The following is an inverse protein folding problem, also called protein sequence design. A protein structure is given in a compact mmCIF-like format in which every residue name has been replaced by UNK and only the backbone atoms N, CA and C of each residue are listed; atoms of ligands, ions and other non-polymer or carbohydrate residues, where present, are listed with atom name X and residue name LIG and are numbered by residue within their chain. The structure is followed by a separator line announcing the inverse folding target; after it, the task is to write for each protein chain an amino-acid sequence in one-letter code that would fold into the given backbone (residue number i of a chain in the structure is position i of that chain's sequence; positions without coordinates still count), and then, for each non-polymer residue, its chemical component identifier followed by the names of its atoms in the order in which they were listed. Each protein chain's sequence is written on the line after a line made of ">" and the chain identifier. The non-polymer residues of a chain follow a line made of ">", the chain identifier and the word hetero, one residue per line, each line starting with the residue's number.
data_IF_215326651133
#
_entry.id   IF_215326651133
#
_cell.length_a   1.000
_cell.length_b   1.000
_cell.length_c   1.000
_cell.angle_alpha   90.00
_cell.angle_beta   90.00
_cell.angle_gamma   90.00
#
_symmetry.space_group_name_H-M   'P 1'
#
loop_
_entity.id
_entity.type
_entity.pdbx_description
1 polymer ?
#
# COMPACT_ATOMS: atom_id res chain seq x y z
N UNK A 1 -10.13 2.30 9.11
CA UNK A 1 -11.31 1.19 9.59
C UNK A 1 -12.53 2.24 9.60
N UNK A 2 -12.50 2.92 10.65
CA UNK A 2 -14.09 3.32 10.88
C UNK A 2 -14.66 4.30 9.74
N UNK A 3 -14.06 5.28 9.10
CA UNK A 3 -14.57 5.74 8.01
C UNK A 3 -14.75 4.96 7.04
N UNK A 4 -14.72 3.56 6.65
CA UNK A 4 -14.81 2.62 5.69
C UNK A 4 -16.61 1.86 5.48
N UNK A 5 -16.93 2.21 6.63
CA UNK A 5 -18.18 1.86 7.40
C UNK A 5 -19.52 2.77 6.92
N UNK A 6 -19.05 4.05 6.61
CA UNK A 6 -20.12 5.43 6.30
C UNK A 6 -19.43 5.29 4.66
N UNK A 7 -18.60 5.35 4.34
CA UNK A 7 -18.44 5.93 3.19
C UNK A 7 -19.24 5.48 2.03
N UNK A 8 -19.52 3.93 1.95
CA UNK A 8 -20.21 3.93 0.77
C UNK A 8 -21.41 4.29 1.04
N UNK A 9 -22.23 5.10 1.95
CA UNK A 9 -23.41 5.54 2.13
C UNK A 9 -23.01 6.83 1.77
N UNK A 10 -21.84 7.55 1.72
CA UNK A 10 -21.44 8.66 1.53
C UNK A 10 -21.85 9.43 -0.43
N UNK A 11 -21.42 7.93 -1.00
CA UNK A 11 -21.27 7.44 -2.80
C UNK A 11 -22.25 7.96 -2.94
N UNK A 12 -23.60 7.69 -3.07
CA UNK A 12 -24.37 8.58 -3.84
C UNK A 12 -24.72 10.04 -3.71
N UNK A 13 -24.11 10.37 -2.96
CA UNK A 13 -24.59 12.02 -2.54
C UNK A 13 -23.36 12.45 -3.57
N UNK A 14 -21.91 11.95 -2.89
CA UNK A 14 -20.76 12.85 -3.62
C UNK A 14 -20.13 12.20 -5.18
N UNK A 15 -20.96 11.67 -5.60
CA UNK A 15 -20.67 10.56 -6.93
C UNK A 15 -19.33 10.33 -6.71
N UNK A 16 -18.93 9.33 -7.75
CA UNK A 16 -17.19 8.95 -7.85
C UNK A 16 -16.65 9.83 -7.79
N UNK A 17 -16.43 10.90 -8.73
CA UNK A 17 -15.52 11.86 -8.86
C UNK A 17 -15.11 13.11 -7.82
N UNK A 18 -16.09 13.00 -7.31
CA UNK A 18 -15.29 14.24 -6.22
C UNK A 18 -15.59 12.87 -5.11
N UNK A 19 -15.84 11.61 -4.94
CA UNK A 19 -14.79 11.32 -3.46
C UNK A 19 -13.34 10.87 -4.12
N UNK A 20 -12.98 10.40 -4.95
CA UNK A 20 -11.82 10.85 -5.31
C UNK A 20 -10.67 11.55 -5.38
N UNK A 21 -11.40 13.22 -5.88
CA UNK A 21 -11.20 14.61 -5.19
C UNK A 21 -10.72 14.87 -4.40
N UNK A 22 -11.92 14.48 -3.55
CA UNK A 22 -11.90 15.04 -1.72
C UNK A 22 -10.68 13.71 -0.99
N UNK A 23 -10.77 12.64 -1.86
CA UNK A 23 -9.89 11.60 -1.05
C UNK A 23 -8.29 12.06 -1.45
N UNK A 24 -8.21 12.61 -2.33
CA UNK A 24 -6.97 13.25 -2.88
C UNK A 24 -6.31 14.83 -2.52
N UNK A 25 -7.22 15.47 -2.13
CA UNK A 25 -7.01 16.55 -1.44
C UNK A 25 -6.90 16.15 0.70
N UNK A 26 -7.60 15.50 0.89
CA UNK A 26 -7.13 14.91 2.45
C UNK A 26 -5.89 14.62 2.35
N UNK A 27 -5.17 13.62 0.97
CA UNK A 27 -3.32 13.66 0.88
C UNK A 27 -2.59 14.36 0.79
N UNK A 28 -3.14 15.60 0.05
CA UNK A 28 -2.81 16.37 -0.06
C UNK A 28 -2.16 17.43 1.37
N UNK A 29 -3.25 17.82 2.22
CA UNK A 29 -3.16 18.32 3.73
C UNK A 29 -2.27 18.00 4.42
N UNK A 30 -2.29 16.19 4.25
CA UNK A 30 -1.37 15.65 5.22
C UNK A 30 0.40 16.05 4.81
N UNK A 31 0.10 15.58 3.64
CA UNK A 31 1.94 16.14 3.10
C UNK A 31 2.09 17.58 2.97
N UNK A 32 1.32 18.99 3.38
CA UNK A 32 1.49 19.90 3.54
C UNK A 32 1.94 20.18 4.72
N UNK A 33 1.43 19.36 6.01
CA UNK A 33 1.79 19.50 7.34
C UNK A 33 3.08 19.26 7.65
N UNK A 34 4.35 18.53 6.47
CA UNK A 34 5.65 18.08 6.88
C UNK A 34 6.20 19.75 6.56
N UNK A 35 5.86 20.51 5.68
CA UNK A 35 6.54 21.56 5.82
C UNK A 35 6.43 22.64 7.05
N UNK A 36 5.69 22.32 7.97
CA UNK A 36 6.15 22.85 9.51
C UNK A 36 5.05 22.09 10.36
N UNK A 37 6.26 21.02 11.00
CA UNK A 37 6.11 20.01 12.14
C UNK A 37 5.15 20.58 12.94
N UNK A 38 4.16 20.09 13.03
CA UNK A 38 3.18 20.67 14.48
C UNK A 38 2.45 19.14 14.71
N UNK A 39 2.64 18.81 16.33
CA UNK A 39 1.95 18.04 17.11
C UNK A 39 0.61 17.83 16.64
N UNK A 40 -0.02 19.20 17.05
CA UNK A 40 -1.41 18.87 16.65
C UNK A 40 -1.79 18.56 15.39
N UNK A 41 -1.27 18.92 14.15
CA UNK A 41 -1.32 19.59 12.95
C UNK A 41 -1.02 17.63 12.55
N UNK A 42 -0.18 17.36 12.86
CA UNK A 42 0.23 15.79 12.60
C UNK A 42 -0.80 15.12 12.06
N UNK A 43 -1.31 15.29 14.28
CA UNK A 43 -2.18 14.11 14.56
C UNK A 43 -3.52 14.15 13.70
N UNK A 44 -3.70 15.45 13.57
CA UNK A 44 -5.14 16.37 13.30
C UNK A 44 -5.45 15.89 11.56
N UNK A 45 -4.46 15.75 10.81
CA UNK A 45 -3.87 15.71 9.54
C UNK A 45 -3.85 14.17 8.94
N UNK A 46 -3.51 13.27 9.82
CA UNK A 46 -3.51 11.70 10.16
C UNK A 46 -4.57 11.06 10.15
N UNK A 47 -5.66 11.96 10.99
CA UNK A 47 -6.81 11.12 11.21
C UNK A 47 -8.02 11.62 9.90
N UNK A 48 -7.17 12.68 9.49
CA UNK A 48 -8.09 13.45 7.89
C UNK A 48 -7.89 12.42 6.70
N UNK A 49 -6.53 12.18 6.85
CA UNK A 49 -5.77 11.14 6.32
C UNK A 49 -6.14 10.05 5.64
N UNK A 50 -6.65 9.35 7.12
CA UNK A 50 -7.65 7.93 6.96
C UNK A 50 -8.98 7.71 6.50
N UNK A 51 -9.81 9.15 6.77
CA UNK A 51 -10.71 9.33 6.44
C UNK A 51 -11.02 9.31 4.77
N UNK A 52 -10.28 10.11 4.17
CA UNK A 52 -9.42 10.51 2.98
C UNK A 52 -9.30 9.52 2.13
N UNK A 53 -8.54 8.50 2.46
CA UNK A 53 -8.25 7.12 2.36
C UNK A 53 -9.69 5.80 2.04
N UNK A 54 -10.48 6.16 2.73
CA UNK A 54 -11.67 5.38 2.52
C UNK A 54 -12.40 5.90 1.16
N UNK A 55 -13.06 7.70 1.41
CA UNK A 55 -13.01 7.81 0.32
C UNK A 55 -12.64 7.68 -0.92
N UNK A 56 -10.93 7.48 -0.66
CA UNK A 56 -10.77 7.59 -2.14
C UNK A 56 -11.27 5.94 -2.59
N UNK A 57 -10.81 4.70 -2.03
CA UNK A 57 -10.55 3.49 -2.25
C UNK A 57 -12.34 3.71 -2.54
N UNK A 58 -13.27 3.89 -2.31
CA UNK A 58 -14.99 3.68 -2.44
C UNK A 58 -15.15 4.21 -3.55
N UNK A 59 -14.43 5.50 -3.86
CA UNK A 59 -14.43 6.27 -5.36
C UNK A 59 -14.17 5.64 -6.47
N UNK A 60 -12.93 4.99 -6.17
CA UNK A 60 -12.01 4.40 -7.31
C UNK A 60 -12.51 2.70 -7.67
N UNK A 61 -13.53 2.29 -6.29
CA UNK A 61 -13.98 0.68 -6.87
C UNK A 61 -15.19 1.18 -7.37
N UNK A 62 -16.17 2.75 -7.10
CA UNK A 62 -17.35 3.05 -7.85
C UNK A 62 -17.03 3.45 -9.54
N UNK A 63 -16.01 3.65 -9.59
CA UNK A 63 -15.33 4.90 -10.50
C UNK A 63 -14.87 3.50 -11.54
N UNK A 64 -13.89 1.99 -11.18
CA UNK A 64 -13.93 1.53 -12.15
C UNK A 64 -15.08 0.06 -12.04
N UNK A 65 -15.97 0.05 -11.85
CA UNK A 65 -17.52 -0.36 -11.44
C UNK A 65 -18.37 0.03 -13.19
N UNK A 66 -18.14 1.34 -12.82
CA UNK A 66 -19.22 2.33 -14.11
C UNK A 66 -18.17 2.58 -15.17
N UNK A 67 -17.10 2.22 -15.44
CA UNK A 67 -16.10 2.03 -17.04
C UNK A 67 -16.01 1.24 -16.63
N UNK A 68 -16.27 -0.31 -16.79
CA UNK A 68 -16.09 -1.73 -16.68
C UNK A 68 -17.56 -2.64 -17.24
N UNK A 69 -17.14 -3.16 -18.00
CA UNK A 69 -18.00 -4.17 -17.86
C UNK A 69 -18.31 -5.85 -17.23
N UNK A 70 -19.15 -6.41 -16.79
CA UNK A 70 -18.77 -8.20 -16.42
C UNK A 70 -17.51 -8.90 -16.58
N UNK A 71 -17.40 -8.64 -18.19
CA UNK A 71 -16.23 -9.79 -18.76
C UNK A 71 -14.99 -8.88 -18.70
N UNK A 72 -15.01 -7.27 -18.77
CA UNK A 72 -13.55 -6.55 -18.71
C UNK A 72 -13.18 -6.21 -17.03
N UNK A 73 -14.23 -6.62 -16.44
CA UNK A 73 -13.79 -5.56 -14.84
C UNK A 73 -12.20 -6.77 -14.29
N UNK A 74 -12.34 -7.78 -14.60
CA UNK A 74 -11.05 -8.86 -14.33
C UNK A 74 -9.60 -7.84 -14.50
N UNK A 75 -9.89 -7.63 -15.87
CA UNK A 75 -8.68 -7.31 -16.79
C UNK A 75 -8.14 -5.69 -16.25
N UNK A 76 -9.36 -5.08 -16.35
CA UNK A 76 -9.11 -3.79 -15.99
C UNK A 76 -8.51 -2.97 -14.34
N UNK A 77 -9.41 -4.10 -13.59
CA UNK A 77 -8.66 -3.80 -12.38
C UNK A 77 -7.47 -4.82 -12.34
N UNK A 78 -6.63 -5.26 -12.79
CA UNK A 78 -5.87 -6.05 -12.64
C UNK A 78 -4.47 -4.76 -13.37
N UNK A 79 -4.95 -3.87 -14.61
CA UNK A 79 -4.53 -3.33 -15.05
C UNK A 79 -4.08 -2.06 -14.05
N UNK A 80 -5.28 -1.52 -13.57
CA UNK A 80 -5.07 -0.25 -13.00
C UNK A 80 -4.17 -0.67 -10.94
N UNK A 81 -4.90 -1.65 -10.94
CA UNK A 81 -4.09 -2.22 -9.78
C UNK A 81 -2.36 -2.41 -10.02
N UNK A 82 -1.80 -2.70 -11.02
CA UNK A 82 -0.13 -2.77 -11.76
C UNK A 82 0.46 -1.19 -11.95
N UNK A 83 -0.66 -0.33 -12.17
CA UNK A 83 -0.18 1.08 -12.68
C UNK A 83 -0.29 1.41 -10.91
N UNK A 84 -1.02 1.14 -10.14
CA UNK A 84 -1.01 1.53 -8.55
C UNK A 84 0.33 1.51 -8.12
N UNK A 85 0.65 -0.05 -8.41
CA UNK A 85 2.40 -0.30 -7.99
C UNK A 85 3.52 0.15 -8.38
N UNK A 86 3.16 1.01 -9.77
CA UNK A 86 4.29 1.23 -10.44
C UNK A 86 4.50 3.02 -8.82
N UNK A 87 4.23 3.50 -7.70
CA UNK A 87 4.71 4.16 -6.69
C UNK A 87 5.57 3.45 -5.53
N UNK A 88 5.66 2.09 -5.55
CA UNK A 88 6.52 1.11 -5.14
C UNK A 88 7.69 1.33 -5.10
N UNK A 89 7.98 1.39 -6.58
CA UNK A 89 9.33 1.62 -7.39
C UNK A 89 9.66 3.19 -7.27
N UNK A 90 8.98 3.97 -7.67
CA UNK A 90 8.75 5.38 -7.47
C UNK A 90 9.73 5.46 -5.94
N UNK A 91 8.81 5.30 -4.98
CA UNK A 91 9.14 4.97 -3.50
C UNK A 91 10.52 4.80 -3.20
N UNK A 92 10.92 3.60 -3.83
CA UNK A 92 11.94 2.92 -3.54
C UNK A 92 13.41 3.92 -4.15
N UNK A 93 13.06 4.50 -5.57
CA UNK A 93 14.13 4.93 -5.72
C UNK A 93 14.48 6.51 -5.29
N UNK A 94 13.10 7.20 -4.61
CA UNK A 94 13.25 8.47 -4.00
C UNK A 94 14.37 7.96 -2.72
N UNK A 95 13.68 6.88 -1.74
CA UNK A 95 14.68 6.02 -0.81
C UNK A 95 16.17 5.83 -0.97
N UNK A 96 16.52 5.29 -2.09
CA UNK A 96 17.54 5.06 -2.75
C UNK A 96 18.51 6.51 -3.10
N UNK A 97 17.82 7.60 -3.27
CA UNK A 97 18.81 8.88 -3.49
C UNK A 97 19.20 9.49 -2.65
N UNK A 98 17.51 9.44 -1.49
CA UNK A 98 18.38 10.24 0.01
C UNK A 98 19.37 9.47 0.69
N UNK A 99 19.12 8.28 0.54
CA UNK A 99 20.72 7.19 1.16
C UNK A 99 21.95 7.39 0.49
N UNK A 100 21.95 7.61 -1.08
CA UNK A 100 23.20 8.29 -1.26
C UNK A 100 23.40 9.44 -1.11
N UNK A 101 22.68 10.50 -0.86
CA UNK A 101 23.14 11.67 -0.68
C UNK A 101 24.13 11.83 0.81
N UNK A 102 23.03 10.91 1.96
CA UNK A 102 23.20 10.87 3.45
C UNK A 102 24.92 10.23 3.41
N UNK A 103 25.01 9.01 2.36
CA UNK A 103 26.05 8.73 2.21
C UNK A 103 27.86 10.00 2.50
N UNK A 104 27.31 10.60 1.45
CA UNK A 104 28.47 11.78 1.39
C UNK A 104 28.23 12.88 2.41
N UNK A 105 27.40 12.62 3.41
CA UNK A 105 27.61 13.88 4.50
C UNK A 105 28.32 12.99 5.30
N UNK A 106 28.44 11.95 5.50
CA UNK A 106 29.24 11.30 6.78
C UNK A 106 30.50 10.80 6.27
N UNK A 107 31.24 10.83 5.69
CA UNK A 107 32.01 11.10 4.62
C UNK A 107 33.08 12.68 4.53
N UNK A 108 32.00 13.53 4.71
CA UNK A 108 32.21 14.99 4.61
C UNK A 108 32.89 15.48 5.85
N UNK A 109 32.91 14.56 6.83
CA UNK A 109 33.02 15.40 8.01
C UNK A 109 34.22 14.54 8.94
N UNK A 110 34.86 13.86 7.84
CA UNK A 110 35.95 12.85 8.48
C UNK A 110 37.43 13.93 9.40
N UNK A 111 37.72 14.51 10.54
CA UNK A 111 39.32 14.72 10.62
C UNK A 111 39.53 14.18 10.51
N UNK A 112 40.78 14.10 10.08
CA UNK A 112 42.01 13.21 10.25
C UNK A 112 42.60 13.56 11.83
N UNK A 113 42.29 12.40 12.54
CA UNK A 113 43.38 12.31 13.84
C UNK A 113 42.10 12.93 14.99
N UNK A 114 42.01 11.73 15.44
CA UNK A 114 42.06 11.21 17.18
C UNK A 114 42.13 9.76 17.69
N UNK A 115 43.10 9.76 18.08
CA UNK A 115 43.49 8.79 18.96
C UNK A 115 42.44 7.76 20.02
N UNK A 116 42.51 6.44 19.99
CA UNK A 116 42.41 5.73 20.88
C UNK A 116 41.73 6.40 22.34
N UNK A 117 40.15 5.63 22.39
CA UNK A 117 40.04 4.84 23.59
C UNK A 117 38.58 5.24 24.09
N UNK A 118 38.01 4.56 24.80
CA UNK A 118 36.55 4.19 26.13
C UNK A 118 35.47 4.37 25.32
N UNK A 119 34.62 3.42 24.79
CA UNK A 119 33.20 3.22 24.99
C UNK A 119 32.00 3.58 23.73
N UNK A 120 32.45 2.59 22.38
CA UNK A 120 31.25 3.01 21.91
C UNK A 120 30.04 2.59 22.62
N UNK A 121 29.28 3.14 23.40
CA UNK A 121 28.06 3.41 23.46
C UNK A 121 26.61 3.05 22.27
N UNK A 122 26.86 1.73 21.67
CA UNK A 122 25.86 1.47 20.59
C UNK A 122 24.30 2.00 21.00
N UNK A 123 24.50 3.26 21.33
CA UNK A 123 22.94 4.23 20.55
C UNK A 123 22.70 3.08 19.63
N UNK A 124 21.55 2.50 19.86
CA UNK A 124 20.61 2.51 18.22
C UNK A 124 20.75 3.08 17.68
N UNK A 125 20.72 3.26 16.18
CA UNK A 125 21.32 3.86 15.10
C UNK A 125 19.69 3.98 14.82
N UNK A 126 18.99 4.79 14.70
CA UNK A 126 17.52 5.54 14.83
C UNK A 126 18.17 6.14 13.74
N UNK A 127 17.88 5.77 12.67
CA UNK A 127 17.78 6.65 11.48
C UNK A 127 17.30 7.92 11.57
N UNK A 128 18.34 9.09 12.12
CA UNK A 128 17.60 10.06 12.08
C UNK A 128 18.08 11.09 10.62
N UNK A 129 16.53 11.32 10.41
CA UNK A 129 16.39 11.91 9.03
C UNK A 129 16.34 13.41 9.56
N UNK A 130 17.25 14.18 9.03
CA UNK A 130 17.21 15.56 9.18
C UNK A 130 15.95 16.21 8.58
N UNK A 131 15.71 17.60 9.26
CA UNK A 131 14.58 18.28 9.06
C UNK A 131 14.05 18.41 7.31
N UNK A 132 15.60 19.04 7.06
CA UNK A 132 15.66 19.20 5.65
C UNK A 132 15.05 17.85 5.02
N UNK A 133 15.70 17.09 5.03
CA UNK A 133 15.57 15.82 4.48
C UNK A 133 13.92 15.65 4.29
N UNK A 134 13.22 15.35 5.51
CA UNK A 134 11.91 15.29 5.70
C UNK A 134 11.14 16.49 4.64
N UNK A 135 11.20 17.53 4.65
CA UNK A 135 10.98 18.69 3.98
C UNK A 135 11.60 18.15 2.11
N UNK A 136 12.04 17.77 1.96
CA UNK A 136 12.48 17.08 0.48
C UNK A 136 11.33 15.99 0.06
N UNK A 137 11.66 14.80 0.80
CA UNK A 137 10.76 13.90 0.69
C UNK A 137 9.27 13.85 0.50
N UNK A 138 8.45 14.91 1.65
CA UNK A 138 6.96 15.00 1.64
C UNK A 138 7.19 15.90 0.75
N UNK A 139 7.80 16.97 0.33
CA UNK A 139 7.68 18.00 -0.81
C UNK A 139 7.48 17.62 -2.13
N UNK A 140 8.17 16.29 -2.31
CA UNK A 140 8.09 15.86 -3.61
C UNK A 140 6.93 15.55 -3.79
N UNK A 141 6.30 14.60 -2.86
CA UNK A 141 4.66 13.79 -2.59
C UNK A 141 3.73 15.03 -3.11
N UNK A 142 4.03 15.94 -1.91
CA UNK A 142 2.64 17.29 -1.97
C UNK A 142 3.09 17.73 -3.18
N UNK A 143 3.83 17.60 -3.80
CA UNK A 143 3.90 18.18 -5.73
C UNK A 143 3.58 17.18 -6.03
N UNK A 144 3.31 15.82 -6.18
CA UNK A 144 2.82 14.61 -6.81
C UNK A 144 1.17 14.78 -6.62
N UNK A 145 0.71 15.14 -5.17
CA UNK A 145 -0.47 14.70 -5.13
C UNK A 145 -1.45 16.23 -5.49
N UNK A 146 -0.58 17.34 -5.47
CA UNK A 146 -1.22 18.62 -6.23
C UNK A 146 -1.64 18.33 -7.84
N UNK A 147 -0.74 17.63 -8.59
CA UNK A 147 -0.70 16.96 -10.03
C UNK A 147 -1.90 15.54 -9.70
N UNK A 148 -2.33 14.98 -9.01
CA UNK A 148 -3.14 14.04 -8.50
C UNK A 148 -4.53 14.93 -8.56
N UNK A 149 -4.69 15.97 -7.93
CA UNK A 149 -5.98 16.46 -7.33
C UNK A 149 -6.45 17.41 -8.87
N UNK A 150 -6.09 17.61 -9.72
CA UNK A 150 -5.59 18.07 -11.03
C UNK A 150 -6.05 17.42 -12.19
N UNK A 151 -5.68 15.86 -12.08
CA UNK A 151 -6.01 14.99 -12.34
C UNK A 151 -7.72 14.41 -12.77
N UNK A 152 -8.21 13.74 -11.26
CA UNK A 152 -8.77 13.86 -10.45
C UNK A 152 -10.67 14.88 -10.71
N UNK A 153 -9.70 16.37 -10.83
CA UNK A 153 -10.71 17.70 -10.78
C UNK A 153 -10.92 17.33 -12.67
N UNK A 154 -10.45 16.96 -13.28
CA UNK A 154 -10.72 16.97 -15.22
C UNK A 154 -11.05 15.73 -15.51
N UNK A 155 -11.09 14.32 -14.54
CA UNK A 155 -11.48 13.45 -14.76
C UNK A 155 -12.96 13.32 -15.26
N UNK A 156 -13.22 12.55 -16.48
CA UNK A 156 -14.82 12.89 -16.54
C UNK A 156 -15.81 11.74 -15.89
N UNK A 157 -16.94 12.21 -15.85
CA UNK A 157 -17.60 11.45 -15.31
C UNK A 157 -18.90 10.75 -16.75
N UNK A 158 -18.48 10.29 -17.47
CA UNK A 158 -19.08 9.37 -18.38
C UNK A 158 -19.65 7.99 -18.60
N UNK A 159 -20.61 7.70 -18.11
CA UNK A 159 -20.70 6.12 -17.84
C UNK A 159 -20.94 5.00 -19.14
N UNK A 160 -19.94 3.69 -18.75
CA UNK A 160 -19.74 3.29 -20.33
C UNK A 160 -21.72 2.41 -20.86
N UNK A 161 -21.65 2.37 -21.93
CA UNK A 161 -22.83 1.22 -21.96
C UNK A 161 -22.82 0.25 -22.14
N UNK A 162 -23.82 -0.12 -21.54
CA UNK A 162 -23.86 -1.18 -20.30
C UNK A 162 -22.72 -1.65 -19.21
N UNK A 163 -22.24 -1.05 -18.68
CA UNK A 163 -21.78 -0.97 -17.48
C UNK A 163 -22.46 -1.68 -16.03
N UNK A 164 -21.69 -1.74 -15.37
CA UNK A 164 -21.84 -3.15 -14.34
C UNK A 164 -23.19 -1.71 -13.45
N UNK A 165 -23.18 -0.72 -13.31
CA UNK A 165 -23.95 0.22 -12.94
C UNK A 165 -24.89 0.72 -13.21
N UNK A 166 -24.70 0.20 -14.82
CA UNK A 166 -25.51 1.04 -16.44
C UNK A 166 -27.18 0.53 -15.48
N UNK A 167 -28.14 1.30 -15.32
CA UNK A 167 -29.40 0.96 -15.47
C UNK A 167 -30.41 1.05 -13.87
N UNK A 168 -29.33 1.25 -12.63
CA UNK A 168 -29.94 1.47 -11.37
C UNK A 168 -30.23 3.19 -11.72
N UNK A 169 -31.27 3.78 -11.93
CA UNK A 169 -31.84 5.20 -11.57
C UNK A 169 -30.85 5.82 -10.16
N UNK A 170 -29.77 6.59 -9.92
CA UNK A 170 -29.19 7.31 -8.78
C UNK A 170 -30.52 7.59 -8.13
N UNK A 171 -31.38 6.90 -7.36
CA UNK A 171 -32.42 7.55 -6.31
C UNK A 171 -31.70 7.60 -5.10
N UNK A 172 -31.46 9.04 -4.90
CA UNK A 172 -31.09 9.69 -3.55
C UNK A 172 -32.14 9.57 -2.99
N UNK A 173 -31.43 8.36 -1.98
CA UNK A 173 -31.91 7.68 -0.77
C UNK A 173 -31.94 8.60 0.23
N UNK A 174 -32.27 8.59 1.58
CA UNK A 174 -31.75 9.10 2.26
C UNK A 174 -30.57 8.27 3.19
N UNK A 175 -29.64 9.29 3.74
CA UNK A 175 -28.80 8.68 4.42
C UNK A 175 -28.68 7.38 5.33
N UNK A 176 -30.00 7.44 5.75
CA UNK A 176 -30.31 6.71 7.25
C UNK A 176 -30.71 4.81 6.13
N UNK A 177 -31.43 5.02 4.72
CA UNK A 177 -31.70 4.11 4.48
C UNK A 177 -30.68 3.91 3.45
N UNK A 178 -29.53 4.26 3.17
CA UNK A 178 -28.07 3.75 2.66
C UNK A 178 -27.41 3.01 3.55
N UNK A 179 -27.27 3.67 4.90
CA UNK A 179 -26.79 2.88 5.65
C UNK A 179 -27.80 1.96 6.32
N UNK A 180 -28.85 1.93 6.76
CA UNK A 180 -29.39 1.05 6.96
C UNK A 180 -28.92 -0.38 5.74
N UNK A 181 -29.23 -0.18 4.12
CA UNK A 181 -28.84 -1.38 3.34
C UNK A 181 -27.70 -1.86 3.47
N UNK A 182 -26.31 -0.95 3.64
CA UNK A 182 -25.27 -1.67 4.29
C UNK A 182 -24.72 -2.37 5.29
N UNK A 183 -25.49 -2.10 6.30
CA UNK A 183 -25.36 -2.84 7.57
C UNK A 183 -26.07 -3.87 7.02
N UNK A 184 -27.34 -3.96 6.53
CA UNK A 184 -27.96 -5.75 6.15
C UNK A 184 -27.33 -6.37 5.21
N UNK A 185 -26.56 -5.59 4.35
CA UNK A 185 -25.60 -6.25 3.21
C UNK A 185 -24.60 -7.17 4.47
N UNK A 186 -23.78 -6.64 5.54
CA UNK A 186 -22.95 -7.18 6.13
C UNK A 186 -23.57 -8.88 6.95
N UNK A 187 -24.74 -8.73 6.75
CA UNK A 187 -25.56 -9.76 7.57
C UNK A 187 -25.89 -10.84 6.58
N UNK A 188 -25.46 -10.53 5.23
CA UNK A 188 -25.83 -11.66 4.01
C UNK A 188 -25.17 -12.77 3.80
N UNK A 189 -25.73 -13.82 4.07
CA UNK A 189 -24.66 -14.94 4.25
C UNK A 189 -23.87 -14.83 3.22
N UNK A 190 -23.17 -14.49 1.39
CA UNK A 190 -22.62 -14.73 0.85
C UNK A 190 -21.53 -13.89 1.16
N UNK A 191 -22.11 -12.21 2.02
CA UNK A 191 -20.99 -11.07 2.54
C UNK A 191 -20.19 -12.19 3.93
N UNK A 192 -20.98 -12.37 4.55
CA UNK A 192 -20.31 -13.66 5.49
C UNK A 192 -19.29 -14.56 5.21
N UNK A 193 -19.98 -15.08 3.98
CA UNK A 193 -18.77 -16.50 3.91
C UNK A 193 -17.49 -15.40 3.56
N UNK A 194 -17.65 -14.19 2.51
CA UNK A 194 -15.98 -13.95 2.35
C UNK A 194 -15.59 -12.65 3.30
N UNK A 195 -15.93 -13.16 4.37
CA UNK A 195 -15.07 -12.43 5.34
C UNK A 195 -13.74 -13.03 6.03
N UNK A 196 -13.47 -13.99 6.27
CA UNK A 196 -12.42 -15.11 6.32
C UNK A 196 -11.14 -14.03 5.27
N UNK A 197 -11.80 -14.33 4.35
CA UNK A 197 -10.60 -14.03 3.07
C UNK A 197 -10.18 -12.51 3.09
N UNK A 198 -11.52 -11.84 3.23
CA UNK A 198 -10.75 -10.24 3.79
C UNK A 198 -10.68 -9.91 5.11
N UNK A 199 -10.35 -10.26 6.12
CA UNK A 199 -9.65 -10.51 7.35
C UNK A 199 -8.61 -11.19 6.89
N UNK A 200 -7.80 -12.04 5.95
CA UNK A 200 -6.70 -12.77 5.55
C UNK A 200 -5.67 -11.56 4.92
N UNK A 201 -6.69 -11.31 3.58
CA UNK A 201 -5.50 -10.74 2.80
C UNK A 201 -5.33 -9.13 3.47
N UNK A 202 -6.51 -8.64 4.45
CA UNK A 202 -5.77 -7.31 5.55
C UNK A 202 -4.76 -7.75 6.37
N UNK A 203 -4.71 -8.81 6.87
CA UNK A 203 -3.72 -9.31 7.96
C UNK A 203 -2.01 -8.85 7.08
N UNK A 204 -2.44 -10.20 6.17
CA UNK A 204 -1.15 -10.15 5.22
C UNK A 204 -0.85 -8.84 4.72
N UNK A 205 -1.67 -7.49 3.64
CA UNK A 205 -1.17 -6.53 3.60
C UNK A 205 -0.57 -5.77 4.63
N UNK A 206 -1.05 -5.96 6.06
CA UNK A 206 -0.05 -5.45 6.90
C UNK A 206 0.79 -5.52 7.62
N UNK A 207 0.95 -6.94 7.41
CA UNK A 207 2.12 -7.43 7.99
C UNK A 207 3.40 -6.99 6.46
N UNK A 208 3.13 -7.55 5.47
CA UNK A 208 4.02 -6.78 4.55
C UNK A 208 4.47 -5.59 4.42
N UNK A 209 3.43 -4.22 4.22
CA UNK A 209 3.45 -2.95 4.99
C UNK A 209 4.23 -1.96 5.74
N UNK A 210 4.03 -3.04 6.96
CA UNK A 210 4.47 -2.09 8.46
C UNK A 210 5.52 -3.26 9.28
N UNK A 211 4.94 -4.49 8.96
CA UNK A 211 5.88 -5.40 10.28
C UNK A 211 6.96 -5.79 9.46
N UNK A 212 7.00 -6.36 8.21
CA UNK A 212 8.08 -6.94 7.57
C UNK A 212 9.30 -5.79 7.28
N UNK A 213 8.74 -4.61 6.82
CA UNK A 213 10.33 -3.34 6.38
C UNK A 213 10.84 -2.98 8.12
N UNK A 214 10.08 -3.18 8.81
CA UNK A 214 10.42 -3.07 9.94
C UNK A 214 11.48 -3.13 11.15
N UNK A 215 11.58 -4.92 10.11
CA UNK A 215 12.64 -5.87 10.46
C UNK A 215 14.31 -5.72 10.14
N UNK A 216 13.86 -4.78 8.88
CA UNK A 216 15.51 -4.35 8.04
C UNK A 216 16.09 -3.04 9.08
N UNK A 217 15.13 -2.63 9.64
CA UNK A 217 15.95 -1.31 10.75
C UNK A 217 16.08 -1.80 11.79
N UNK A 218 15.04 -2.70 12.68
CA UNK A 218 15.86 -3.21 14.09
C UNK A 218 16.68 -4.22 14.45
N UNK A 219 17.01 -5.15 12.78
CA UNK A 219 17.92 -6.18 13.21
C UNK A 219 19.49 -5.60 12.92
N UNK A 220 20.06 -5.76 13.85
CA UNK A 220 22.12 -5.14 13.75
C UNK A 220 22.31 -5.76 12.09
N UNK A 221 22.57 -7.22 12.13
CA UNK A 221 23.03 -7.85 10.51
C UNK A 221 22.42 -6.95 9.64
N UNK A 222 21.04 -6.76 9.67
CA UNK A 222 20.33 -6.26 8.28
C UNK A 222 20.35 -4.66 8.26
N UNK A 223 20.26 -4.09 9.30
CA UNK A 223 21.11 -2.68 9.65
C UNK A 223 22.13 -2.12 8.32
N UNK A 224 22.94 -2.97 8.59
CA UNK A 224 24.41 -2.93 8.36
C UNK A 224 24.21 -2.94 6.97
N UNK A 225 23.45 -3.08 5.91
CA UNK A 225 22.87 -3.22 4.35
C UNK A 225 22.00 -1.71 4.43
N UNK A 226 22.38 -0.84 4.18
CA UNK A 226 21.87 0.12 4.35
C UNK A 226 20.32 0.71 3.35
N UNK A 227 20.84 0.16 1.87
CA UNK A 227 20.07 -0.11 1.32
C UNK A 227 19.04 -1.01 0.87
N UNK A 228 18.93 -1.54 1.90
CA UNK A 228 17.49 -2.73 1.88
C UNK A 228 16.14 -2.33 1.66
N UNK A 229 15.84 -1.22 2.22
CA UNK A 229 14.20 -1.15 2.12
C UNK A 229 14.10 -0.10 0.97
N UNK A 230 14.89 0.07 0.10
CA UNK A 230 14.43 0.85 -1.33
C UNK A 230 14.65 -0.54 -1.83
N UNK A 231 15.39 -0.88 -1.90
CA UNK A 231 15.45 -2.67 -2.90
C UNK A 231 14.24 -3.42 -2.61
N UNK A 232 13.84 -3.62 -1.16
CA UNK A 232 12.68 -4.28 -0.93
C UNK A 232 11.21 -3.86 -1.25
N UNK A 233 11.25 -2.13 -1.80
CA UNK A 233 9.81 -1.58 -1.94
C UNK A 233 10.27 -1.64 -3.75
N UNK A 234 11.26 -1.66 -4.06
CA UNK A 234 11.49 -2.33 -5.76
C UNK A 234 11.44 -3.32 -6.09
N UNK A 235 11.29 -4.25 -5.67
CA UNK A 235 11.39 -5.25 -5.75
C UNK A 235 9.66 -5.78 -5.27
N UNK A 236 9.14 -5.22 -4.30
CA UNK A 236 7.81 -5.55 -4.40
C UNK A 236 6.95 -4.94 -5.43
N UNK A 237 7.12 -4.05 -5.97
CA UNK A 237 6.44 -3.00 -6.61
C UNK A 237 6.69 -3.95 -8.15
N UNK A 238 7.64 -4.47 -8.22
CA UNK A 238 8.24 -5.14 -9.40
C UNK A 238 7.33 -6.80 -10.00
N UNK A 239 7.43 -7.70 -8.85
CA UNK A 239 6.18 -8.37 -8.22
C UNK A 239 4.96 -8.43 -8.65
N UNK A 240 4.12 -7.02 -7.99
CA UNK A 240 3.10 -6.68 -8.13
C UNK A 240 2.79 -6.15 -9.31
N UNK A 241 3.95 -5.93 -10.16
CA UNK A 241 3.44 -5.03 -11.77
C UNK A 241 3.56 -6.76 -12.92
N UNK A 242 4.66 -7.38 -11.96
CA UNK A 242 4.53 -9.14 -12.94
C UNK A 242 3.26 -9.92 -12.75
N UNK A 243 2.93 -9.56 -11.87
CA UNK A 243 1.76 -10.47 -11.03
C UNK A 243 0.09 -9.95 -11.93
N UNK A 244 0.31 -8.66 -11.77
CA UNK A 244 -0.98 -8.23 -12.72
C UNK A 244 -0.99 -7.96 -14.32
N UNK A 245 0.43 -8.60 -14.72
CA UNK A 245 0.78 -8.90 -15.87
C UNK A 245 0.07 -9.82 -16.98
N UNK A 246 0.72 -11.14 -15.35
CA UNK A 246 -0.32 -12.18 -15.50
C UNK A 246 -1.27 -12.66 -15.29
N UNK A 247 -2.15 -11.66 -14.61
CA UNK A 247 -3.61 -12.16 -14.61
C UNK A 247 -3.91 -11.43 -16.01
N UNK A 248 -3.91 -10.39 -16.21
CA UNK A 248 -4.06 -9.75 -17.60
C UNK A 248 -4.13 -10.69 -18.46
N UNK A 249 -2.67 -11.43 -18.49
CA UNK A 249 -2.60 -12.22 -19.96
C UNK A 249 -3.99 -13.48 -19.83
N UNK A 250 -3.60 -14.30 -18.48
CA UNK A 250 -4.04 -14.99 -18.49
C UNK A 250 -5.40 -15.39 -18.46
N UNK A 251 -6.39 -14.22 -18.06
CA UNK A 251 -7.83 -14.00 -17.98
C UNK A 251 -8.44 -14.12 -19.52
N UNK A 252 -7.33 -13.43 -20.76
CA UNK A 252 -7.59 -13.46 -21.93
C UNK A 252 -7.76 -15.32 -22.35
N UNK A 253 -6.49 -15.93 -21.82
CA UNK A 253 -6.36 -17.68 -22.40
C UNK A 253 -7.76 -18.76 -21.81
N UNK A 254 -7.75 -18.08 -20.34
CA UNK A 254 -9.03 -18.84 -19.85
C UNK A 254 -9.98 -18.30 -19.11
N UNK A 255 -11.20 -18.72 -19.14
CA UNK A 255 -12.47 -18.18 -18.93
C UNK A 255 -12.09 -17.84 -16.98
N UNK A 256 -12.37 -16.91 -16.17
CA UNK A 256 -12.33 -17.33 -15.24
C UNK A 256 -10.91 -17.40 -14.47
N UNK A 257 -10.13 -17.41 -15.04
CA UNK A 257 -8.65 -17.40 -14.36
C UNK A 257 -8.70 -16.61 -13.17
N UNK A 258 -8.99 -15.32 -12.93
CA UNK A 258 -8.72 -14.86 -11.61
C UNK A 258 -9.56 -15.09 -10.58
N UNK A 259 -10.19 -15.91 -10.68
CA UNK A 259 -11.36 -16.57 -9.62
C UNK A 259 -10.50 -17.37 -8.90
N UNK A 260 -11.15 -18.88 -8.76
CA UNK A 260 -10.33 -20.06 -8.42
C UNK A 260 -8.64 -20.47 -8.07
N UNK A 261 -8.73 -19.93 -9.43
CA UNK A 261 -7.07 -20.51 -10.11
C UNK A 261 -6.31 -19.75 -8.93
N UNK A 262 -6.59 -18.61 -9.07
CA UNK A 262 -5.29 -17.15 -8.60
C UNK A 262 -5.49 -17.35 -7.29
N UNK A 263 -6.37 -17.49 -6.44
CA UNK A 263 -7.12 -17.38 -4.92
C UNK A 263 -6.01 -18.61 -4.50
N UNK A 264 -5.74 -19.99 -4.58
CA UNK A 264 -5.20 -21.24 -4.51
C UNK A 264 -3.45 -20.57 -4.94
N UNK A 265 -3.28 -20.40 -6.00
CA UNK A 265 -1.78 -20.06 -6.48
C UNK A 265 -1.51 -18.83 -5.17
N UNK A 266 -2.06 -18.20 -4.97
CA UNK A 266 -1.63 -17.10 -3.74
C UNK A 266 -1.92 -17.94 -2.38
N UNK A 267 -2.80 -18.40 -2.17
CA UNK A 267 -2.37 -19.04 -0.94
C UNK A 267 -1.34 -20.14 -0.52
N UNK A 268 -1.02 -20.90 -1.11
CA UNK A 268 0.57 -22.00 -1.62
C UNK A 268 1.53 -21.17 -1.34
N UNK A 269 1.47 -20.02 -2.37
CA UNK A 269 2.55 -18.75 -2.13
C UNK A 269 2.79 -17.98 -0.99
N UNK A 270 1.70 -18.04 -0.06
CA UNK A 270 1.69 -17.14 0.74
C UNK A 270 2.09 -17.98 1.74
N UNK A 271 1.51 -19.58 1.78
CA UNK A 271 2.13 -20.12 2.74
C UNK A 271 3.45 -20.26 2.89
N UNK A 272 4.23 -20.70 1.75
CA UNK A 272 5.59 -20.90 1.31
C UNK A 272 6.77 -20.01 1.96
N UNK A 273 5.88 -18.73 1.47
CA UNK A 273 6.86 -16.84 1.98
C UNK A 273 6.82 -16.99 3.75
N UNK A 274 5.55 -17.31 4.34
CA UNK A 274 5.30 -17.24 5.25
C UNK A 274 6.35 -18.30 6.44
N UNK A 275 6.63 -19.54 5.64
CA UNK A 275 7.59 -20.45 6.08
C UNK A 275 8.77 -20.26 5.83
N UNK A 276 8.97 -19.42 4.79
CA UNK A 276 10.46 -18.86 4.24
C UNK A 276 11.00 -18.16 5.40
N UNK A 277 9.99 -16.56 5.61
CA UNK A 277 10.13 -15.53 6.73
C UNK A 277 10.04 -16.17 8.05
N UNK A 278 9.63 -17.05 8.69
CA UNK A 278 9.83 -17.83 10.21
C UNK A 278 10.89 -18.45 10.19
N UNK A 279 11.71 -18.71 8.95
CA UNK A 279 13.10 -19.21 9.06
C UNK A 279 14.00 -18.46 8.93
N UNK A 280 13.85 -17.53 8.45
CA UNK A 280 14.62 -16.13 8.23
C UNK A 280 15.14 -14.90 8.77
N UNK A 281 14.11 -14.62 9.71
CA UNK A 281 14.00 -13.72 10.80
C UNK A 281 13.62 -14.33 12.09
N UNK A 282 14.96 -13.18 13.19
CA UNK A 282 15.07 -14.02 14.59
C UNK A 282 13.41 -12.96 15.06
N UNK A 283 12.97 -14.11 16.50
CA UNK A 283 11.60 -13.60 16.66
C UNK A 283 11.33 -12.48 17.40
N UNK A 284 12.60 -11.91 17.79
CA UNK A 284 12.47 -10.32 18.22
C UNK A 284 12.77 -9.39 17.38
N UNK A 285 12.54 -9.58 16.02
CA UNK A 285 13.65 -8.55 15.20
C UNK A 285 12.48 -7.51 14.92
N UNK A 286 11.30 -7.49 15.49
CA UNK A 286 10.20 -6.29 15.12
C UNK A 286 9.88 -5.77 16.11
N UNK A 287 10.60 -6.26 17.20
CA UNK A 287 9.76 -5.38 18.61
C UNK A 287 10.82 -4.96 19.50
N UNK A 288 12.31 -5.18 18.56
CA UNK A 288 13.50 -4.70 20.00
C UNK A 288 14.62 -4.91 18.65
N UNK A 289 15.54 -3.92 18.84
CA UNK A 289 16.85 -3.92 18.35
C UNK A 289 17.36 -5.32 18.70
N UNK A 290 18.22 -6.41 18.07
CA UNK A 290 18.33 -7.83 18.46
C UNK A 290 19.58 -7.92 17.58
N UNK A 291 20.20 -9.00 18.24
CA UNK A 291 21.81 -9.56 17.79
C UNK A 291 21.67 -10.96 17.82
N UNK A 292 20.91 -11.72 17.33
CA UNK A 292 20.11 -13.02 17.69
C UNK A 292 20.62 -13.41 16.22
N UNK A 293 21.01 -14.45 16.11
CA UNK A 293 21.34 -15.17 14.50
C UNK A 293 19.89 -15.33 13.70
N UNK A 294 19.26 -15.60 12.44
CA UNK A 294 18.71 -16.44 12.26
C UNK A 294 18.25 -17.57 12.59
N UNK A 295 17.12 -18.62 12.74
CA UNK A 295 16.91 -19.59 12.96
C UNK A 295 17.70 -20.88 11.81
N UNK A 296 17.75 -20.56 10.86
CA UNK A 296 17.87 -21.35 9.24
C UNK A 296 18.79 -20.81 8.53
N UNK A 297 18.39 -19.23 8.16
CA UNK A 297 18.89 -18.94 6.72
C UNK A 297 19.39 -17.79 7.11
N UNK A 298 20.66 -17.15 6.60
CA UNK A 298 21.03 -15.68 7.26
C UNK A 298 20.84 -15.42 5.50
N UNK A 299 19.94 -14.52 5.76
CA UNK A 299 19.45 -13.14 4.72
C UNK A 299 20.61 -12.83 3.73
N UNK A 300 20.83 -13.22 2.43
CA UNK A 300 21.61 -12.61 1.53
C UNK A 300 20.80 -12.37 0.43
N UNK A 301 21.46 -11.37 -0.32
CA UNK A 301 20.76 -10.40 -1.05
C UNK A 301 19.77 -10.97 -2.06
N UNK A 302 20.00 -12.65 -2.64
CA UNK A 302 19.22 -13.92 -3.59
C UNK A 302 18.04 -13.55 -2.38
N UNK A 303 18.01 -14.26 -1.59
CA UNK A 303 16.75 -14.83 -0.65
C UNK A 303 15.66 -13.97 -0.71
N UNK A 304 15.57 -12.22 -0.57
CA UNK A 304 14.91 -11.45 -0.44
C UNK A 304 13.78 -11.46 -1.95
N UNK A 305 14.71 -11.60 -3.01
CA UNK A 305 14.32 -11.27 -4.12
C UNK A 305 13.04 -12.15 -4.71
N UNK A 306 13.40 -13.71 -3.91
CA UNK A 306 12.88 -14.95 -4.18
C UNK A 306 11.63 -14.43 -3.82
N UNK A 307 11.56 -14.16 -2.41
CA UNK A 307 10.65 -14.17 -1.32
C UNK A 307 9.00 -13.25 -2.14
N UNK A 308 8.93 -12.32 -2.73
CA UNK A 308 8.25 -11.51 -3.16
C UNK A 308 7.91 -12.11 -4.58
N UNK A 309 7.99 -13.35 -5.40
CA UNK A 309 7.79 -13.42 -6.72
C UNK A 309 6.53 -13.97 -7.01
N UNK A 310 5.99 -14.44 -5.54
CA UNK A 310 4.35 -14.56 -5.73
C UNK A 310 3.74 -14.02 -4.24
N UNK A 311 3.23 -13.10 -4.35
CA UNK A 311 2.33 -12.35 -3.07
C UNK A 311 1.89 -11.21 -3.92
N UNK A 312 0.27 -11.29 -3.16
CA UNK A 312 -0.85 -10.53 -3.80
C UNK A 312 -1.73 -10.70 -5.10
N UNK A 313 -2.27 -12.06 -4.66
CA UNK A 313 -3.13 -12.56 -6.32
C UNK A 313 -4.84 -12.60 -5.92
N UNK A 314 -5.15 -11.93 -4.66
CA UNK A 314 -6.42 -11.84 -4.40
C UNK A 314 -7.20 -10.43 -4.15
N UNK A 315 -6.43 -9.80 -4.92
CA UNK A 315 -7.02 -7.74 -4.57
C UNK A 315 -8.00 -7.82 -5.85
N UNK A 316 -8.34 -8.46 -7.18
CA UNK A 316 -8.70 -8.07 -8.27
C UNK A 316 -10.70 -8.57 -8.24
N UNK A 317 -10.96 -9.18 -6.84
CA UNK A 317 -11.88 -9.53 -6.78
C UNK A 317 -12.59 -8.88 -6.01
N UNK A 318 -11.96 -7.98 -4.96
CA UNK A 318 -12.57 -7.48 -3.76
C UNK A 318 -13.71 -6.29 -4.43
N UNK A 319 -13.03 -5.71 -5.37
CA UNK A 319 -13.99 -4.63 -6.26
C UNK A 319 -15.03 -5.17 -6.54
N UNK A 320 -15.19 -6.53 -7.27
CA UNK A 320 -16.16 -6.84 -8.11
C UNK A 320 -17.41 -8.09 -6.86
N UNK A 321 -17.28 -7.97 -5.85
CA UNK A 321 -18.61 -8.69 -4.60
C UNK A 321 -19.18 -7.21 -4.11
N UNK A 322 -19.72 -6.68 -5.13
CA UNK A 322 -20.95 -5.33 -5.54
C UNK A 322 -21.58 -5.85 -6.45
#
# INVERSE_FOLDING_TARGET
>A
MLASLFTPSLLPILSAKWSLFLGSLCWTIYHAGFFYLNNYFYYFSSALMGVGFALFYTGYTAYLTSHSSRETIEQNSAITWSIGNLCLLFGGAVLFVVFHFNNDMLVADGPSNFSSSSEIEYTVASRQFDDRDIVWMYGAFFVITLCSNLIFAVIPTRDVDSCIEGGQTIQTQSLKEEVYKMLSAFIDVNMLLLMPLFIHIGIITAFWLAVYPTTFLFTESLAAYRYMPAYYSASAGLGEIAMGAIITGGSRVIRDFGMMPTLCISAFSTMVVLVALAASVPEWATIEPTNEQPWLIQPRYVTEFITEYPLFQDRSRLQTCN
#
